data_IF_162458102185
#
_entry.id   IF_162458102185
#
_cell.length_a   1.000
_cell.length_b   1.000
_cell.length_c   1.000
_cell.angle_alpha   90.00
_cell.angle_beta   90.00
_cell.angle_gamma   90.00
#
_symmetry.space_group_name_H-M   'P 1'
#
loop_
_entity.id
_entity.type
_entity.pdbx_description
1 polymer ?
#
# COMPACT_ATOMS: atom_id res chain seq x y z
N UNK A 1 5.90 -12.70 12.30
CA UNK A 1 5.00 -11.58 11.71
C UNK A 1 4.13 -11.93 12.49
N UNK A 2 3.81 -9.85 13.52
CA UNK A 2 2.72 -10.59 14.54
C UNK A 2 1.31 -9.74 13.44
N UNK A 3 0.56 -10.28 14.28
CA UNK A 3 -1.01 -9.69 14.01
C UNK A 3 -0.85 -8.32 13.14
N UNK A 4 -1.70 -8.27 12.08
CA UNK A 4 -2.06 -6.99 11.20
C UNK A 4 -0.56 -6.18 11.37
N UNK A 5 0.70 -6.94 10.61
CA UNK A 5 1.55 -6.90 9.86
C UNK A 5 1.63 -7.51 8.51
N UNK A 6 1.88 -6.78 7.21
CA UNK A 6 1.75 -7.55 5.90
C UNK A 6 2.32 -6.60 4.87
N UNK A 7 3.33 -7.04 3.87
CA UNK A 7 4.10 -6.40 3.04
C UNK A 7 3.11 -7.02 1.79
N UNK A 8 3.45 -5.85 0.90
CA UNK A 8 2.62 -5.50 -0.42
C UNK A 8 3.78 -4.81 -1.37
N UNK A 9 4.40 -5.72 -2.66
CA UNK A 9 5.46 -4.88 -3.46
C UNK A 9 4.45 -4.83 -4.85
N UNK A 10 4.38 -3.61 -5.69
CA UNK A 10 3.88 -3.72 -6.84
C UNK A 10 4.97 -3.29 -7.81
N UNK A 11 4.96 -4.26 -8.86
CA UNK A 11 6.01 -3.51 -10.24
C UNK A 11 5.46 -3.08 -10.86
N UNK A 12 5.70 -1.91 -11.01
CA UNK A 12 4.84 -1.46 -12.73
C UNK A 12 5.79 -2.09 -13.86
N UNK A 13 5.20 -2.85 -14.72
CA UNK A 13 5.47 -3.18 -16.00
C UNK A 13 5.09 -2.46 -17.22
N UNK A 14 5.31 -1.70 -18.08
CA UNK A 14 4.87 -0.64 -18.60
C UNK A 14 5.81 -0.03 -20.13
N UNK A 15 5.38 -0.36 -21.22
CA UNK A 15 6.01 0.90 -22.29
C UNK A 15 6.28 1.92 -22.06
N UNK A 16 5.31 2.93 -21.72
CA UNK A 16 5.67 4.61 -21.48
C UNK A 16 5.79 4.28 -20.16
N UNK A 17 6.52 5.51 -19.62
CA UNK A 17 6.81 6.16 -18.67
C UNK A 17 5.90 6.80 -18.16
N UNK A 18 5.63 7.02 -17.12
CA UNK A 18 4.36 7.65 -16.14
C UNK A 18 4.61 8.09 -14.62
N UNK A 19 4.27 9.26 -14.07
CA UNK A 19 4.48 9.82 -12.57
C UNK A 19 3.92 9.10 -11.84
N UNK A 20 4.38 8.07 -10.62
CA UNK A 20 3.74 6.98 -9.96
C UNK A 20 3.43 7.89 -8.97
N UNK A 21 2.05 8.15 -8.23
CA UNK A 21 0.95 9.35 -6.92
C UNK A 21 1.07 8.44 -6.18
N UNK A 22 1.87 8.69 -5.40
CA UNK A 22 1.75 7.84 -3.86
C UNK A 22 1.12 9.13 -2.88
N UNK A 23 -0.55 9.05 -2.25
CA UNK A 23 -1.12 9.82 -1.66
C UNK A 23 -1.62 9.38 -0.19
N UNK A 24 -2.22 10.27 0.72
CA UNK A 24 -2.94 10.16 1.28
C UNK A 24 -4.69 10.41 1.08
N UNK A 25 -5.64 9.68 0.96
CA UNK A 25 -6.55 9.83 0.32
C UNK A 25 -7.72 9.51 1.54
N UNK A 26 -9.44 9.70 0.89
CA UNK A 26 -10.84 8.67 1.77
C UNK A 26 -11.24 8.53 0.54
N UNK A 27 -11.40 7.12 0.44
CA UNK A 27 -11.95 5.83 -0.09
C UNK A 27 -12.56 4.79 0.76
N UNK A 28 -14.03 5.19 -0.24
CA UNK A 28 -14.94 4.37 0.44
C UNK A 28 -15.23 4.90 1.84
N UNK A 29 -15.08 5.75 1.98
CA UNK A 29 -15.08 6.56 4.00
C UNK A 29 -14.22 6.42 4.54
N UNK A 30 -13.23 5.24 4.27
CA UNK A 30 -11.39 5.06 4.80
C UNK A 30 -10.76 5.96 4.39
N UNK A 31 -9.84 6.29 5.38
CA UNK A 31 -8.16 6.92 5.45
C UNK A 31 -7.92 5.68 4.16
N UNK A 32 -6.77 6.42 3.08
CA UNK A 32 -6.20 5.14 2.15
C UNK A 32 -4.79 5.71 2.21
N UNK A 33 -3.68 5.05 1.56
CA UNK A 33 -2.49 5.32 1.09
C UNK A 33 -3.20 4.56 -0.25
N UNK A 34 -3.06 5.46 -1.44
CA UNK A 34 -3.17 5.63 -3.04
C UNK A 34 -2.37 5.14 -3.68
N UNK A 35 -1.52 4.33 -4.30
CA UNK A 35 -0.51 4.26 -5.69
C UNK A 35 -1.42 4.04 -6.50
N UNK A 36 -1.21 5.27 -7.63
CA UNK A 36 -1.93 5.53 -9.26
C UNK A 36 -1.19 5.78 -10.04
N UNK A 37 -2.03 6.49 -11.43
CA UNK A 37 -1.06 6.98 -12.04
C UNK A 37 -1.93 7.42 -13.21
N UNK A 38 -1.99 8.81 -13.63
CA UNK A 38 -3.06 9.82 -14.20
C UNK A 38 -2.48 9.82 -16.12
N UNK A 39 -1.15 9.36 -16.33
CA UNK A 39 -0.76 9.34 -17.74
C UNK A 39 -1.25 8.21 -18.55
N UNK A 40 -1.38 8.61 -20.02
CA UNK A 40 -2.56 7.64 -20.84
C UNK A 40 -3.76 7.46 -20.13
N UNK A 41 -4.39 7.84 -19.36
CA UNK A 41 -5.86 7.90 -18.31
C UNK A 41 -5.35 7.78 -16.90
N UNK A 42 -6.19 7.29 -15.99
CA UNK A 42 -6.22 7.25 -14.67
C UNK A 42 -6.66 5.64 -14.61
N UNK A 43 -5.21 5.07 -14.06
CA UNK A 43 -4.96 3.88 -13.59
C UNK A 43 -4.21 3.69 -11.94
N UNK A 44 -5.52 3.32 -10.92
CA UNK A 44 -5.05 2.80 -9.26
C UNK A 44 -4.26 1.44 -9.82
N UNK A 45 -3.36 1.44 -9.20
CA UNK A 45 -2.11 0.14 -8.93
C UNK A 45 -2.42 -0.45 -7.70
N UNK A 46 -2.87 0.36 -6.43
CA UNK A 46 -2.60 -0.17 -5.09
C UNK A 46 -3.59 0.59 -4.14
N UNK A 47 -4.37 -0.03 -3.18
CA UNK A 47 -5.33 0.68 -2.36
C UNK A 47 -4.54 -0.08 -1.01
N UNK A 48 -4.48 0.81 0.32
CA UNK A 48 -4.10 0.52 1.02
C UNK A 48 -5.19 1.32 2.55
N UNK A 49 -5.92 0.56 2.96
CA UNK A 49 -6.72 1.39 4.25
C UNK A 49 -6.59 1.56 5.16
N UNK A 50 -6.77 2.47 5.95
CA UNK A 50 -6.52 2.76 7.66
C UNK A 50 -6.90 1.07 8.56
N UNK A 51 -7.82 0.44 8.19
CA UNK A 51 -8.29 -0.88 9.11
C UNK A 51 -7.59 -2.18 8.27
N UNK A 52 -6.30 -1.85 6.96
CA UNK A 52 -5.46 -3.18 6.94
C UNK A 52 -6.05 -4.04 5.34
N UNK A 53 -7.41 -3.33 4.78
CA UNK A 53 -7.12 -4.25 3.67
C UNK A 53 -6.54 -3.46 2.74
N UNK A 54 -5.87 -4.27 1.32
CA UNK A 54 -5.50 -3.62 0.32
C UNK A 54 -5.84 -4.28 -0.75
N UNK A 55 -5.97 -3.98 -1.70
CA UNK A 55 -6.84 -3.96 -2.90
C UNK A 55 -5.91 -3.04 -4.20
N UNK A 56 -5.21 -4.39 -4.51
CA UNK A 56 -4.37 -4.57 -6.02
C UNK A 56 -5.45 -4.72 -7.63
N UNK A 57 -4.54 -3.78 -8.74
CA UNK A 57 -5.02 -3.71 -9.75
C UNK A 57 -4.01 -3.51 -11.01
N UNK A 58 -4.17 -4.74 -12.01
CA UNK A 58 -2.99 -4.82 -12.80
C UNK A 58 -3.78 -4.74 -14.27
N UNK A 59 -3.54 -4.51 -15.23
CA UNK A 59 -3.88 -4.68 -16.91
C UNK A 59 -3.42 -3.58 -17.95
N UNK A 60 -4.36 -3.51 -18.72
CA UNK A 60 -4.52 -2.48 -19.97
C UNK A 60 -4.75 -0.96 -19.09
N UNK A 61 -4.55 0.02 -20.09
CA UNK A 61 -4.69 1.71 -19.30
C UNK A 61 -6.03 1.83 -20.22
N UNK A 62 -7.36 1.01 -19.08
CA UNK A 62 -8.45 1.74 -19.32
C UNK A 62 -9.31 2.23 -18.40
N UNK A 63 -9.40 4.01 -18.24
CA UNK A 63 -9.46 4.88 -16.57
C UNK A 63 -11.28 3.91 -16.50
N UNK A 64 -12.12 3.77 -17.48
CA UNK A 64 -13.17 3.06 -17.13
C UNK A 64 -13.88 1.64 -16.30
N UNK A 65 -13.09 0.85 -16.76
CA UNK A 65 -12.54 -0.55 -15.78
C UNK A 65 -11.76 -0.42 -15.19
N UNK A 66 -10.38 -0.04 -14.44
CA UNK A 66 -9.73 0.34 -13.52
C UNK A 66 -10.83 1.09 -12.70
N UNK A 67 -11.88 1.87 -12.63
CA UNK A 67 -12.69 2.56 -11.50
C UNK A 67 -13.23 1.54 -11.49
N UNK A 68 -14.62 0.47 -12.51
CA UNK A 68 -15.16 -0.37 -11.78
C UNK A 68 -14.34 -1.56 -10.87
N UNK A 69 -13.20 -1.58 -10.75
CA UNK A 69 -12.49 -2.43 -10.29
C UNK A 69 -12.17 -1.89 -8.63
N UNK A 70 -11.52 -0.79 -9.17
CA UNK A 70 -11.77 0.15 -7.56
C UNK A 70 -12.57 0.20 -6.82
N UNK A 71 -13.85 0.41 -7.19
CA UNK A 71 -15.17 0.53 -6.58
C UNK A 71 -15.29 -0.92 -5.96
N UNK A 72 -15.34 -1.90 -7.20
CA UNK A 72 -15.84 -3.07 -6.35
C UNK A 72 -14.72 -3.64 -5.05
N UNK A 73 -13.31 -3.26 -5.06
CA UNK A 73 -12.16 -3.79 -4.17
C UNK A 73 -12.98 -2.82 -2.94
N UNK A 74 -13.68 -1.51 -3.12
CA UNK A 74 -14.26 -0.65 -1.87
C UNK A 74 -15.57 -1.33 -1.43
N UNK A 75 -16.36 -1.63 -2.75
CA UNK A 75 -17.71 -2.23 -1.81
C UNK A 75 -17.28 -3.66 -0.94
N UNK A 76 -16.05 -4.47 -1.43
CA UNK A 76 -16.21 -5.86 -0.93
C UNK A 76 -15.54 -5.30 0.25
N UNK A 77 -14.84 -4.61 0.76
CA UNK A 77 -13.77 -3.54 2.20
C UNK A 77 -15.44 -2.89 3.00
N UNK A 78 -16.23 -2.68 2.49
CA UNK A 78 -17.20 -2.06 2.83
C UNK A 78 -18.42 -2.94 3.80
N UNK A 79 -18.36 -3.96 2.99
CA UNK A 79 -19.10 -4.97 3.70
C UNK A 79 -18.37 -6.58 4.25
N UNK A 80 -16.35 -5.57 4.11
CA UNK A 80 -15.83 -6.28 5.76
C UNK A 80 -16.05 -8.13 5.43
N UNK A 81 -15.94 -8.67 3.49
CA UNK A 81 -16.09 -9.81 3.30
C UNK A 81 -15.34 -10.03 2.05
N UNK A 82 -14.74 -10.85 1.82
CA UNK A 82 -14.62 -11.37 0.08
C UNK A 82 -15.10 -12.79 -0.20
N UNK A 83 -16.49 -12.57 -1.14
CA UNK A 83 -16.88 -13.75 -1.50
C UNK A 83 -16.57 -14.09 -2.73
N UNK A 84 -16.86 -15.30 -3.65
CA UNK A 84 -16.75 -15.85 -4.94
C UNK A 84 -17.82 -14.71 -5.58
N UNK A 85 -18.58 -14.50 -5.56
CA UNK A 85 -19.41 -13.65 -6.54
C UNK A 85 -18.31 -12.22 -7.16
N UNK A 86 -17.64 -12.09 -5.87
CA UNK A 86 -17.02 -11.03 -5.88
C UNK A 86 -15.68 -10.71 -6.82
N UNK A 87 -15.03 -11.87 -6.75
CA UNK A 87 -13.53 -12.40 -7.58
C UNK A 87 -14.61 -12.76 -9.58
N UNK A 88 -15.69 -13.32 -9.31
CA UNK A 88 -16.32 -13.61 -10.39
C UNK A 88 -16.73 -12.22 -11.09
N UNK A 89 -16.85 -11.34 -10.20
CA UNK A 89 -17.59 -10.20 -11.15
C UNK A 89 -15.91 -9.27 -11.47
N UNK A 90 -14.96 -9.25 -10.72
CA UNK A 90 -13.69 -8.96 -10.86
C UNK A 90 -13.71 -9.32 -12.34
N UNK A 91 -13.52 -11.19 -12.43
CA UNK A 91 -13.19 -11.50 -13.74
C UNK A 91 -13.79 -11.23 -14.74
N UNK A 92 -14.81 -11.19 -14.85
CA UNK A 92 -16.11 -10.66 -15.67
C UNK A 92 -15.46 -8.86 -16.13
N UNK A 93 -14.88 -8.03 -15.38
CA UNK A 93 -14.74 -6.59 -15.37
C UNK A 93 -13.08 -7.14 -16.30
N UNK A 94 -12.53 -7.96 -15.84
CA UNK A 94 -11.05 -8.04 -16.87
C UNK A 94 -11.44 -8.80 -17.92
N UNK A 95 -12.14 -9.51 -18.40
CA UNK A 95 -12.72 -10.07 -19.72
C UNK A 95 -12.90 -9.26 -20.92
N UNK A 96 -14.30 -8.19 -20.04
CA UNK A 96 -14.21 -6.87 -20.90
C UNK A 96 -12.99 -6.06 -21.23
N UNK A 97 -11.59 -6.12 -20.17
CA UNK A 97 -10.75 -4.86 -20.71
C UNK A 97 -9.60 -5.83 -21.61
N UNK A 98 -9.66 -7.49 -21.24
CA UNK A 98 -9.19 -8.38 -22.69
C UNK A 98 -8.16 -9.03 -21.39
N UNK A 99 -7.53 -8.09 -21.04
CA UNK A 99 -5.80 -8.97 -19.88
C UNK A 99 -5.99 -8.13 -18.57
N UNK A 100 -5.62 -8.81 -17.36
CA UNK A 100 -5.27 -8.01 -16.28
C UNK A 100 -5.47 -8.09 -15.16
N UNK A 101 -4.98 -7.77 -13.67
CA UNK A 101 -5.81 -9.17 -13.01
C UNK A 101 -6.25 -7.81 -11.15
N UNK A 102 -6.61 -8.38 -10.37
CA UNK A 102 -7.47 -8.06 -9.34
C UNK A 102 -7.21 -9.18 -8.38
N UNK A 103 -7.09 -8.23 -7.25
CA UNK A 103 -6.39 -9.14 -5.69
C UNK A 103 -6.81 -8.49 -4.54
N UNK A 104 -7.20 -9.03 -3.60
CA UNK A 104 -7.83 -7.88 -2.33
C UNK A 104 -7.80 -9.10 -1.15
N UNK A 105 -6.68 -8.21 -0.31
CA UNK A 105 -6.40 -8.88 1.05
C UNK A 105 -7.34 -8.12 2.11
N UNK A 106 -7.84 -8.98 2.93
CA UNK A 106 -8.31 -8.65 4.53
C UNK A 106 -7.30 -8.55 5.26
N UNK A 107 -7.50 -8.03 6.59
CA UNK A 107 -7.02 -7.36 7.45
C UNK A 107 -6.53 -8.91 8.15
N UNK A 108 -7.72 -9.83 8.36
CA UNK A 108 -7.65 -10.83 9.17
C UNK A 108 -7.07 -12.07 8.14
N UNK A 109 -6.30 -11.84 6.65
CA UNK A 109 -5.56 -12.62 5.68
C UNK A 109 -6.37 -13.23 4.90
N UNK A 110 -7.53 -13.15 4.53
CA UNK A 110 -8.26 -13.81 3.76
C UNK A 110 -7.82 -13.11 2.40
N UNK A 111 -7.93 -13.87 1.09
CA UNK A 111 -6.87 -13.47 -0.17
C UNK A 111 -8.59 -13.62 -0.92
N UNK A 112 -8.63 -12.33 -2.02
CA UNK A 112 -9.53 -12.74 -3.31
C UNK A 112 -8.65 -12.52 -4.43
N UNK A 113 -8.68 -13.23 -5.32
CA UNK A 113 -7.74 -12.85 -6.79
C UNK A 113 -8.02 -13.41 -7.81
N UNK A 114 -8.40 -12.66 -8.85
CA UNK A 114 -8.42 -13.36 -10.47
C UNK A 114 -7.09 -12.80 -11.35
N UNK A 115 -7.09 -13.23 -12.42
CA UNK A 115 -6.23 -12.90 -13.70
C UNK A 115 -7.10 -13.18 -14.88
N UNK A 116 -6.89 -12.75 -16.12
CA UNK A 116 -7.46 -13.01 -17.13
C UNK A 116 -6.63 -12.71 -18.05
N UNK A 117 -5.93 -13.20 -19.75
CA UNK A 117 -5.35 -12.64 -19.83
C UNK A 117 -5.89 -13.67 -21.53
N UNK A 118 -7.04 -12.96 -22.36
CA UNK A 118 -7.22 -13.29 -23.53
C UNK A 118 -6.35 -13.87 -24.30
N UNK A 119 -4.89 -13.12 -24.84
CA UNK A 119 -4.20 -13.29 -26.07
C UNK A 119 -4.00 -15.18 -25.54
N UNK A 120 -3.87 -15.49 -24.59
CA UNK A 120 -3.34 -16.96 -23.94
C UNK A 120 -4.49 -17.89 -23.72
N UNK A 121 -6.09 -17.21 -23.77
CA UNK A 121 -7.06 -17.54 -23.52
C UNK A 121 -7.16 -18.45 -21.74
N UNK A 122 -5.92 -17.77 -20.89
CA UNK A 122 -5.95 -18.52 -19.62
C UNK A 122 -6.82 -17.38 -18.33
N UNK A 123 -7.24 -17.74 -17.50
CA UNK A 123 -8.20 -17.20 -16.34
C UNK A 123 -7.72 -17.95 -14.98
N UNK A 124 -7.59 -17.17 -13.84
CA UNK A 124 -7.60 -17.99 -12.84
C UNK A 124 -8.95 -17.07 -11.59
N UNK A 125 -8.98 -17.97 -11.30
CA UNK A 125 -9.99 -17.22 -9.66
C UNK A 125 -9.71 -17.92 -8.72
N UNK A 126 -9.60 -17.24 -7.80
CA UNK A 126 -9.40 -18.06 -6.08
C UNK A 126 -9.42 -17.35 -5.08
N UNK A 127 -9.96 -17.98 -3.62
CA UNK A 127 -10.25 -17.43 -2.66
C UNK A 127 -9.55 -18.15 -1.76
N UNK A 128 -8.39 -17.78 -0.86
CA UNK A 128 -7.63 -18.19 0.18
C UNK A 128 -7.49 -17.59 0.99
N UNK A 129 -7.10 -18.37 2.25
CA UNK A 129 -6.10 -17.69 3.67
C UNK A 129 -4.94 -18.02 3.57
N UNK A 130 -4.20 -16.53 3.91
CA UNK A 130 -2.36 -16.66 3.76
C UNK A 130 -2.43 -16.70 5.31
N UNK A 131 -1.74 -17.66 5.35
CA UNK A 131 -0.69 -17.90 6.79
C UNK A 131 0.73 -17.26 6.81
N UNK A 132 0.91 -16.92 8.12
CA UNK A 132 2.32 -15.78 8.37
C UNK A 132 3.14 -16.64 7.27
N UNK A 133 3.98 -15.78 6.98
CA UNK A 133 4.98 -16.01 6.02
C UNK A 133 4.66 -16.34 4.68
N UNK A 134 3.86 -16.81 4.55
CA UNK A 134 3.22 -16.99 2.59
C UNK A 134 3.04 -15.87 2.09
N UNK A 135 3.90 -15.43 0.60
CA UNK A 135 3.20 -14.52 -0.47
C UNK A 135 2.34 -15.04 -1.23
N UNK A 136 1.71 -14.26 -1.98
CA UNK A 136 0.87 -14.65 -3.31
C UNK A 136 1.49 -13.24 -4.41
N UNK A 137 1.91 -14.29 -5.15
CA UNK A 137 2.21 -13.49 -6.42
C UNK A 137 1.16 -13.43 -7.61
N UNK A 138 0.89 -12.21 -8.56
CA UNK A 138 0.12 -12.34 -9.60
C UNK A 138 0.13 -11.58 -10.11
N UNK A 139 0.51 -11.96 -11.64
CA UNK A 139 0.04 -10.82 -12.79
C UNK A 139 -0.69 -10.80 -13.45
N UNK A 140 -0.62 -9.95 -14.66
CA UNK A 140 -1.73 -10.16 -15.93
C UNK A 140 -1.68 -11.13 -16.72
N UNK A 141 -1.04 -11.77 -17.02
CA UNK A 141 -0.87 -13.35 -17.01
C UNK A 141 -1.23 -14.28 -15.85
N UNK A 142 -2.71 -15.46 -15.92
CA UNK A 142 -2.74 -16.24 -14.90
C UNK A 142 -1.49 -17.23 -15.01
N UNK A 143 -0.52 -17.53 -15.72
CA UNK A 143 -0.04 -18.74 -15.63
C UNK A 143 1.63 -18.35 -15.09
N UNK A 144 1.61 -16.83 -14.50
CA UNK A 144 2.77 -16.84 -13.47
C UNK A 144 2.31 -16.31 -12.42
N UNK A 145 0.98 -16.84 -11.85
CA UNK A 145 0.30 -16.92 -11.07
C UNK A 145 1.35 -17.64 -9.59
N UNK A 146 1.62 -17.52 -8.35
CA UNK A 146 2.62 -17.82 -7.56
C UNK A 146 2.28 -18.08 -6.11
N UNK A 147 1.92 -19.15 -5.18
CA UNK A 147 1.99 -18.70 -3.65
C UNK A 147 3.68 -19.72 -3.44
N UNK A 148 4.05 -19.02 -1.76
CA UNK A 148 5.32 -19.54 -1.43
C UNK A 148 5.47 -19.03 -0.52
N UNK A 149 6.66 -19.58 0.24
CA UNK A 149 7.37 -18.74 1.23
C UNK A 149 8.22 -17.33 1.46
N UNK A 150 8.63 -16.43 2.12
CA UNK A 150 9.09 -15.53 1.73
C UNK A 150 10.51 -15.63 2.15
N UNK A 151 10.50 -16.75 3.37
CA UNK A 151 11.67 -17.82 3.74
C UNK A 151 12.67 -18.07 2.40
N UNK A 152 11.75 -18.72 1.40
CA UNK A 152 12.34 -19.70 0.22
C UNK A 152 13.40 -18.42 -0.57
N UNK A 153 13.51 -16.63 0.12
CA UNK A 153 14.04 -15.35 -1.13
C UNK A 153 14.98 -14.99 0.31
N UNK A 154 14.26 -14.14 1.17
CA UNK A 154 14.89 -13.93 2.27
C UNK A 154 14.30 -13.94 3.58
N UNK A 155 14.96 -13.97 4.53
CA UNK A 155 14.37 -14.08 6.37
C UNK A 155 14.14 -12.44 6.88
N UNK A 156 14.00 -11.43 5.76
CA UNK A 156 13.63 -10.30 5.61
C UNK A 156 12.31 -10.36 5.13
N UNK A 157 10.78 -10.36 5.50
CA UNK A 157 9.93 -9.87 4.45
C UNK A 157 9.66 -9.17 3.45
N UNK A 158 10.39 -7.94 3.85
CA UNK A 158 10.66 -6.41 3.04
C UNK A 158 11.19 -7.16 1.59
N UNK A 159 12.50 -7.58 2.02
CA UNK A 159 13.65 -7.93 1.04
C UNK A 159 13.07 -9.06 -0.12
N UNK A 160 12.58 -9.75 0.63
CA UNK A 160 11.63 -11.46 -0.25
C UNK A 160 10.58 -10.57 -1.01
N UNK A 161 10.31 -9.76 -0.42
CA UNK A 161 8.83 -9.23 -1.33
C UNK A 161 10.00 -8.25 -2.38
N UNK A 162 10.85 -7.74 -2.39
CA UNK A 162 11.52 -6.97 -3.57
C UNK A 162 12.30 -7.89 -4.27
N UNK A 163 12.75 -9.15 -3.93
CA UNK A 163 13.12 -10.10 -4.88
C UNK A 163 12.25 -11.05 -5.80
N UNK A 164 11.01 -11.28 -5.40
CA UNK A 164 10.15 -11.69 -6.03
C UNK A 164 9.51 -11.51 -6.79
N UNK A 165 9.18 -10.17 -6.56
CA UNK A 165 8.61 -8.69 -7.79
C UNK A 165 10.12 -8.94 -9.05
N UNK A 166 11.27 -8.74 -8.96
CA UNK A 166 12.24 -8.54 -9.43
C UNK A 166 12.68 -10.04 -10.37
N UNK A 167 12.71 -10.72 -9.74
CA UNK A 167 12.97 -12.60 -10.04
C UNK A 167 11.60 -12.88 -11.00
N UNK A 168 10.13 -12.44 -10.77
CA UNK A 168 9.16 -12.61 -11.33
C UNK A 168 9.16 -12.25 -13.09
N UNK A 169 9.32 -13.62 -13.69
CA UNK A 169 9.92 -13.65 -15.34
C UNK A 169 8.96 -12.69 -16.40
N UNK A 170 7.51 -12.48 -15.79
CA UNK A 170 6.19 -11.66 -16.67
C UNK A 170 6.92 -10.22 -16.54
N UNK A 171 6.46 -9.88 -18.12
CA UNK A 171 6.67 -8.61 -18.32
C UNK A 171 7.99 -8.01 -18.97
N UNK A 172 8.26 -6.97 -19.74
CA UNK A 172 9.50 -6.67 -20.68
C UNK A 172 9.92 -5.10 -19.95
N UNK A 173 8.98 -4.45 -19.93
CA UNK A 173 9.08 -3.09 -19.27
C UNK A 173 9.32 -2.93 -18.00
N UNK A 174 10.28 -3.31 -17.68
CA UNK A 174 10.40 -3.42 -16.23
C UNK A 174 10.60 -1.68 -15.12
N UNK A 175 9.92 -1.41 -14.83
CA UNK A 175 10.00 -0.12 -14.45
C UNK A 175 10.23 0.11 -12.94
N UNK A 176 9.30 0.44 -11.96
CA UNK A 176 9.37 0.54 -10.52
C UNK A 176 8.82 -0.26 -10.17
N UNK A 177 9.89 -1.07 -8.98
CA UNK A 177 8.94 -2.00 -7.92
C UNK A 177 8.91 -1.09 -6.43
N UNK A 178 7.90 -0.82 -5.90
CA UNK A 178 7.06 0.00 -4.89
C UNK A 178 6.83 -0.58 -3.94
N UNK A 179 7.45 -0.83 -2.22
CA UNK A 179 6.70 -1.43 -1.35
C UNK A 179 5.91 -1.17 -0.26
N UNK A 180 5.28 -1.75 0.07
CA UNK A 180 4.45 -0.95 1.13
C UNK A 180 5.12 -2.28 2.46
N UNK A 181 5.15 -1.82 3.66
CA UNK A 181 5.13 -1.96 5.31
C UNK A 181 3.94 -1.52 5.46
N UNK A 182 2.75 -2.66 5.81
CA UNK A 182 1.65 -2.22 6.92
C UNK A 182 1.75 -2.49 7.90
N UNK A 183 1.80 -1.82 8.76
CA UNK A 183 1.82 -2.15 10.37
C UNK A 183 0.60 -1.44 11.48
N UNK A 184 -0.55 -2.23 11.64
CA UNK A 184 -1.10 -1.48 12.66
C UNK A 184 -1.72 -0.55 12.31
N UNK A 185 -1.79 0.13 11.48
CA UNK A 185 -2.18 1.60 10.66
C UNK A 185 -1.32 2.63 10.47
N UNK A 186 0.38 1.58 10.73
CA UNK A 186 1.10 2.85 10.02
C UNK A 186 1.72 2.17 8.61
N UNK A 187 2.13 3.26 7.74
CA UNK A 187 2.33 2.76 6.51
C UNK A 187 3.65 2.91 6.11
N UNK A 188 4.81 2.19 6.19
CA UNK A 188 6.00 2.77 5.30
C UNK A 188 6.01 2.06 4.24
N UNK A 189 7.13 3.21 3.09
CA UNK A 189 7.23 2.95 1.49
C UNK A 189 9.17 2.73 1.26
N UNK A 190 8.88 1.80 0.51
CA UNK A 190 10.54 1.82 -0.13
C UNK A 190 9.82 1.95 -1.99
N UNK A 191 11.26 1.70 -2.27
CA UNK A 191 10.82 2.02 -3.84
C UNK A 191 12.50 1.44 -4.61
N UNK A 192 12.29 0.47 -5.27
CA UNK A 192 13.39 0.65 -5.85
C UNK A 192 13.32 0.28 -7.26
N UNK A 193 14.12 -0.31 -8.35
CA UNK A 193 14.15 -0.68 -9.42
C UNK A 193 14.48 -1.88 -9.55
N UNK A 194 14.57 -2.86 -10.94
CA UNK A 194 15.64 -3.73 -11.02
C UNK A 194 16.23 -3.68 -12.80
N UNK A 195 15.14 -2.71 -13.56
CA UNK A 195 15.44 -2.31 -14.99
C UNK A 195 16.01 -3.97 -15.84
N UNK A 196 15.45 -4.92 -15.35
CA UNK A 196 15.66 -5.78 -15.93
C UNK A 196 17.01 -6.77 -15.82
N UNK A 197 18.03 -6.78 -15.31
CA UNK A 197 19.14 -7.56 -14.95
C UNK A 197 19.13 -8.94 -14.01
N UNK A 198 17.65 -9.32 -13.72
CA UNK A 198 17.48 -10.31 -13.37
C UNK A 198 16.68 -11.28 -13.81
N UNK A 199 15.93 -10.88 -14.83
CA UNK A 199 15.56 -11.80 -16.05
C UNK A 199 15.92 -11.28 -17.38
N UNK A 200 16.52 -12.37 -17.87
CA UNK A 200 16.99 -12.16 -19.53
C UNK A 200 16.00 -11.80 -20.46
N UNK A 201 16.11 -10.93 -21.50
CA UNK A 201 15.71 -10.10 -22.63
C UNK A 201 14.34 -9.28 -21.85
N UNK A 202 14.43 -9.14 -20.79
CA UNK A 202 14.08 -7.59 -19.73
C UNK A 202 14.66 -6.43 -20.19
N UNK A 203 14.35 -4.99 -20.01
CA UNK A 203 14.58 -3.65 -19.65
C UNK A 203 13.84 -2.90 -19.38
N UNK A 204 14.64 -1.92 -18.60
CA UNK A 204 13.38 -0.92 -18.22
C UNK A 204 14.21 0.37 -17.53
N UNK A 205 13.34 1.46 -17.19
CA UNK A 205 13.96 2.56 -16.18
C UNK A 205 12.84 2.77 -15.75
N UNK A 206 13.17 2.88 -14.30
CA UNK A 206 12.15 3.75 -13.07
C UNK A 206 11.51 5.08 -13.66
N UNK A 207 10.41 5.19 -13.36
CA UNK A 207 9.65 6.37 -13.19
C UNK A 207 9.65 7.28 -12.44
N UNK A 208 9.62 8.76 -12.61
CA UNK A 208 9.61 9.73 -11.09
C UNK A 208 7.94 8.72 -9.99
N UNK A 209 8.57 9.13 -8.61
CA UNK A 209 7.45 8.69 -7.52
C UNK A 209 7.07 10.01 -7.27
N UNK A 210 5.78 10.64 -7.05
CA UNK A 210 5.16 11.58 -6.24
C UNK A 210 5.14 10.82 -4.67
N UNK A 211 5.37 11.14 -3.79
CA UNK A 211 5.19 10.97 -2.47
C UNK A 211 4.93 11.35 -1.85
N UNK A 212 3.41 11.98 -1.30
CA UNK A 212 2.96 12.64 -0.91
C UNK A 212 3.07 13.98 -1.19
N UNK A 213 2.82 14.41 -2.19
CA UNK A 213 3.40 15.98 -2.87
C UNK A 213 5.03 16.07 -3.61
N UNK A 214 5.78 15.24 -2.62
CA UNK A 214 7.51 14.93 -3.13
C UNK A 214 7.71 14.30 -4.13
N UNK A 215 8.19 14.92 -5.17
CA UNK A 215 8.99 13.98 -6.18
C UNK A 215 10.10 13.58 -5.61
N UNK A 216 10.44 12.19 -6.04
CA UNK A 216 11.74 11.60 -6.39
C UNK A 216 11.57 11.11 -7.45
N UNK A 217 12.96 11.74 -8.21
CA UNK A 217 13.34 11.04 -9.24
C UNK A 217 13.63 9.99 -9.77
N UNK A 218 13.33 9.31 -10.55
CA UNK A 218 12.96 7.76 -11.09
C UNK A 218 14.89 7.56 -11.38
N UNK A 219 16.09 8.30 -11.73
CA UNK A 219 17.37 8.32 -11.73
C UNK A 219 17.58 8.13 -10.88
N UNK A 220 16.68 8.12 -9.43
CA UNK A 220 17.78 8.20 -7.98
C UNK A 220 17.41 7.30 -7.07
N UNK A 221 16.30 6.17 -7.58
CA UNK A 221 16.17 5.23 -7.59
C UNK A 221 17.15 3.96 -7.51
N UNK A 222 17.59 3.51 -6.65
CA UNK A 222 18.59 2.59 -6.73
C UNK A 222 18.23 0.85 -7.51
N UNK A 223 19.18 0.35 -7.91
CA UNK A 223 18.83 -0.82 -8.40
C UNK A 223 18.87 -1.41 -7.38
N UNK A 224 17.74 -2.98 -7.29
CA UNK A 224 17.87 -4.07 -6.32
C UNK A 224 18.94 -4.74 -6.59
N UNK A 225 19.93 -4.97 -5.53
CA UNK A 225 19.00 -5.34 -4.01
C UNK A 225 18.83 -3.92 -2.71
N UNK A 226 19.39 -3.42 -4.06
CA UNK A 226 19.27 -1.61 -2.60
C UNK A 226 17.83 -1.00 -3.27
N UNK A 227 17.37 -0.74 -2.19
CA UNK A 227 15.79 0.35 -2.11
C UNK A 227 16.29 1.56 -1.16
N UNK A 228 15.11 2.41 -1.48
CA UNK A 228 15.48 3.94 -0.60
C UNK A 228 13.76 3.52 0.16
N UNK A 229 14.31 4.61 1.23
CA UNK A 229 13.01 4.41 2.25
C UNK A 229 12.41 5.75 1.24
N UNK A 230 10.85 5.48 1.56
CA UNK A 230 10.79 7.34 0.53
C UNK A 230 9.59 8.02 2.20
N UNK A 231 9.27 7.20 3.01
CA UNK A 231 8.85 7.74 4.19
C UNK A 231 7.48 7.06 4.64
N UNK A 232 6.81 7.34 5.71
CA UNK A 232 5.93 6.49 6.84
C UNK A 232 4.78 7.47 6.66
N UNK A 233 3.29 6.83 6.69
CA UNK A 233 2.34 7.55 6.90
C UNK A 233 1.45 6.97 8.01
N UNK A 234 0.45 7.45 8.72
CA UNK A 234 -0.28 6.73 10.04
C UNK A 234 -1.33 7.49 9.97
N UNK A 235 -2.45 6.70 10.13
CA UNK A 235 -3.77 6.73 9.82
C UNK A 235 -4.64 7.37 10.80
N UNK A 236 -4.17 6.81 12.67
CA UNK A 236 -4.46 7.57 13.96
C UNK A 236 -4.08 9.04 13.62
N UNK A 237 -4.23 9.70 14.17
CA UNK A 237 -4.57 11.58 13.85
C UNK A 237 -3.27 11.46 14.81
N UNK A 238 -2.01 12.14 14.84
CA UNK A 238 -1.29 12.39 15.89
C UNK A 238 -2.39 13.58 17.10
N UNK A 239 -2.47 13.12 17.94
CA UNK A 239 -3.05 13.29 19.43
C UNK A 239 -2.67 14.84 19.80
N UNK A 240 -3.53 15.62 19.15
CA UNK A 240 -3.21 17.11 19.15
C UNK A 240 -3.10 17.03 20.77
N UNK A 241 -1.83 17.69 21.10
CA UNK A 241 -1.38 18.29 22.17
C UNK A 241 -2.48 18.72 23.35
N UNK A 242 -2.82 18.42 24.38
CA UNK A 242 -4.36 19.59 24.88
C UNK A 242 -4.29 20.63 25.19
N UNK A 243 -4.45 21.61 23.95
CA UNK A 243 -4.09 23.21 24.11
C UNK A 243 -4.61 23.67 25.41
N UNK A 244 -3.97 24.08 26.38
CA UNK A 244 -4.66 24.32 27.23
C UNK A 244 -4.96 25.66 27.50
N UNK A 245 -6.46 25.60 27.62
CA UNK A 245 -6.92 27.20 27.51
C UNK A 245 -6.64 28.26 27.74
N UNK A 246 -5.93 29.26 26.75
CA UNK A 246 -5.22 30.29 27.63
C UNK A 246 -6.09 31.09 29.10
N UNK A 247 -7.65 30.83 28.78
CA UNK A 247 -8.59 31.31 30.33
C UNK A 247 -8.07 30.47 31.47
N UNK A 248 -7.52 29.26 31.64
CA UNK A 248 -6.61 28.62 33.26
C UNK A 248 -5.60 29.12 33.39
N UNK A 249 -4.55 29.84 32.51
CA UNK A 249 -3.28 30.29 32.85
C UNK A 249 -3.44 31.37 34.28
N UNK A 250 -4.58 32.91 34.41
CA UNK A 250 -4.88 33.06 35.53
C UNK A 250 -5.06 32.15 36.48
N UNK A 251 -5.86 31.79 36.70
CA UNK A 251 -6.29 30.85 37.43
C UNK A 251 -5.73 29.84 38.11
N UNK A 252 -4.69 29.59 37.63
CA UNK A 252 -2.97 28.70 38.59
C UNK A 252 -2.05 29.60 39.03
N UNK A 253 -1.81 30.82 38.07
CA UNK A 253 -1.00 32.00 39.19
C UNK A 253 -2.12 32.49 40.20
N UNK A 254 -3.08 32.47 40.30
CA UNK A 254 -3.62 33.01 41.38
C UNK A 254 -3.90 31.77 42.66
N UNK A 255 -3.65 30.84 42.19
CA UNK A 255 -3.79 29.21 42.98
C UNK A 255 -2.42 28.76 43.78
N UNK A 256 -1.36 29.23 42.85
CA UNK A 256 -0.14 29.36 43.16
C UNK A 256 0.12 30.32 44.45
N UNK A 257 0.01 31.60 43.68
CA UNK A 257 0.03 32.63 44.62
C UNK A 257 -0.32 32.54 46.26
N UNK A 258 -1.65 32.22 45.97
CA UNK A 258 -2.58 32.30 47.62
C UNK A 258 -1.99 30.97 48.71
N UNK A 259 -1.19 29.58 47.53
CA UNK A 259 -0.74 28.40 48.49
C UNK A 259 0.51 29.03 49.11
N UNK A 260 1.38 30.18 48.55
CA UNK A 260 2.77 30.91 48.92
C UNK A 260 2.87 31.92 50.15
N UNK A 261 1.73 32.73 49.88
CA UNK A 261 0.87 33.62 50.70
C UNK A 261 0.68 32.64 52.01
N UNK A 262 -0.07 31.79 52.41
CA UNK A 262 -0.68 30.65 53.05
C UNK A 262 0.70 30.03 53.94
N UNK A 263 1.47 29.36 52.72
CA UNK A 263 2.62 28.98 53.37
C UNK A 263 3.80 30.22 54.35
N UNK A 264 4.11 31.24 53.71
CA UNK A 264 4.53 32.71 54.65
C UNK A 264 3.92 32.98 55.85
N UNK A 265 2.53 32.87 56.15
CA UNK A 265 1.72 33.92 56.80
C UNK A 265 1.49 32.34 58.08
N UNK A 266 2.03 31.11 57.94
CA UNK A 266 1.89 30.14 58.82
C UNK A 266 3.33 30.37 59.25
N UNK A 267 4.37 30.75 58.65
CA UNK A 267 6.29 30.69 59.00
C UNK A 267 5.59 31.67 59.95
N UNK A 268 4.88 32.92 60.00
CA UNK A 268 5.56 34.43 60.67
C UNK A 268 4.76 34.19 61.90
N UNK A 269 3.54 33.57 61.97
CA UNK A 269 2.77 32.71 63.46
C UNK A 269 3.79 32.17 64.16
N UNK A 270 5.03 31.19 63.67
CA UNK A 270 5.64 30.36 64.43
C UNK A 270 7.13 30.92 65.15
N UNK A 271 6.95 31.87 64.51
CA UNK A 271 8.40 33.09 65.64
C UNK A 271 7.73 34.01 66.51
#
# INVERSE_FOLDING_TARGET
>A
MGANHDIIAYRRDAEYPADIKIEKTRLGGYNAIHQYKTKNGYFNHLIITENGWMIGIGGRDNETINKKLEKLGIDITSKKRIEEKDMEQANKILKENGWGFFIIKSPDGNVGLTSYDGRIGADITKISKMKEGEYIKITNNPNYYQEGMFEEFDSDPLNAAFEIAATDTFGLNRRDIITYEYRQGEVKVWASFDGGTLVEGTFGSPDNIIFLGRKIDGGKLPRIPHKIFLGNETFKEKSKKPSIPSTLTPWIIVAVGLIIVFAVHRKMKAS
#
